data_IF_738010795652
#
_entry.id   IF_738010795652
#
_cell.length_a   1.000
_cell.length_b   1.000
_cell.length_c   1.000
_cell.angle_alpha   90.00
_cell.angle_beta   90.00
_cell.angle_gamma   90.00
#
_symmetry.space_group_name_H-M   'P 1'
#
loop_
_entity.id
_entity.type
_entity.pdbx_description
1 polymer ?
#
# COMPACT_ATOMS: atom_id res chain seq x y z
N UNK A 1 29.64 -7.72 -14.60
CA UNK A 1 29.17 -6.98 -13.96
C UNK A 1 28.14 -7.44 -12.56
N UNK A 2 28.08 -6.33 -11.81
CA UNK A 2 27.84 -7.62 -10.13
C UNK A 2 26.05 -7.31 -10.67
N UNK A 3 25.71 -8.32 -10.01
CA UNK A 3 24.26 -8.48 -10.17
C UNK A 3 22.94 -7.74 -9.11
N UNK A 4 22.07 -7.39 -10.28
CA UNK A 4 21.42 -5.81 -10.20
C UNK A 4 20.60 -6.29 -8.37
N UNK A 5 19.96 -7.01 -8.20
CA UNK A 5 19.20 -7.28 -6.94
C UNK A 5 19.91 -8.69 -6.20
N UNK A 6 20.32 -8.55 -5.41
CA UNK A 6 20.50 -10.09 -4.28
C UNK A 6 19.68 -9.75 -3.33
N UNK A 7 19.39 -11.46 -2.75
CA UNK A 7 18.28 -11.73 -1.86
C UNK A 7 18.55 -10.79 -0.61
N UNK A 8 19.60 -10.50 0.03
CA UNK A 8 19.42 -9.48 1.27
C UNK A 8 18.92 -8.59 1.33
N UNK A 9 19.35 -7.42 0.12
CA UNK A 9 18.35 -6.68 -0.24
C UNK A 9 16.79 -6.69 -0.25
N UNK A 10 16.16 -7.90 -1.25
CA UNK A 10 14.95 -7.83 -0.87
C UNK A 10 14.21 -8.00 0.75
N UNK A 11 15.50 -8.69 1.49
CA UNK A 11 15.11 -9.18 2.97
C UNK A 11 15.12 -7.86 3.55
N UNK A 12 15.98 -6.53 2.82
CA UNK A 12 16.14 -5.52 3.68
C UNK A 12 14.95 -4.83 3.02
N UNK A 13 14.45 -4.37 2.05
CA UNK A 13 13.45 -4.04 1.51
C UNK A 13 12.02 -4.75 2.29
N UNK A 14 11.90 -5.63 2.26
CA UNK A 14 10.58 -6.23 3.23
C UNK A 14 10.59 -5.89 4.54
N UNK A 15 12.05 -5.87 5.62
CA UNK A 15 11.74 -5.39 6.62
C UNK A 15 11.29 -3.82 7.07
N UNK A 16 11.80 -3.44 5.66
CA UNK A 16 11.13 -2.04 5.83
C UNK A 16 9.96 -1.16 5.49
N UNK A 17 9.43 -2.57 5.23
CA UNK A 17 7.91 -2.26 4.72
C UNK A 17 7.33 -2.83 5.82
N UNK A 18 7.37 -3.75 6.15
CA UNK A 18 7.12 -3.96 7.49
C UNK A 18 7.29 -3.03 9.05
N UNK A 19 8.33 -2.54 9.20
CA UNK A 19 8.29 -1.47 9.71
C UNK A 19 7.47 -0.21 9.32
N UNK A 20 7.25 0.07 8.23
CA UNK A 20 6.29 1.17 8.15
C UNK A 20 4.56 1.11 7.98
N UNK A 21 4.22 -0.64 7.80
CA UNK A 21 2.82 -1.08 8.38
C UNK A 21 2.61 -1.14 9.65
N UNK A 22 3.54 -1.39 10.79
CA UNK A 22 3.54 -1.19 11.54
C UNK A 22 3.02 0.26 12.14
N UNK A 23 4.19 1.18 11.63
CA UNK A 23 3.97 3.02 11.77
C UNK A 23 2.65 3.12 11.40
N UNK A 24 2.33 2.67 10.32
CA UNK A 24 0.97 3.25 9.37
C UNK A 24 -0.41 2.31 9.90
N UNK A 25 -0.34 1.08 10.86
CA UNK A 25 -1.18 1.04 11.58
C UNK A 25 -1.34 1.69 12.89
N UNK A 26 -0.66 2.15 14.01
CA UNK A 26 -0.80 3.02 14.18
C UNK A 26 -0.84 4.27 14.55
N UNK A 27 -1.00 4.75 13.03
CA UNK A 27 -1.55 6.01 12.77
C UNK A 27 -3.00 5.61 12.54
N UNK A 28 -2.94 4.88 11.98
CA UNK A 28 -4.50 4.40 11.75
C UNK A 28 -5.67 4.21 13.03
N UNK A 29 -5.29 3.50 14.08
CA UNK A 29 -5.19 3.39 15.50
C UNK A 29 -5.27 5.08 16.08
N UNK A 30 -4.79 5.58 16.09
CA UNK A 30 -4.82 6.69 16.51
C UNK A 30 -5.80 7.99 15.49
N UNK A 31 -6.01 7.78 14.89
CA UNK A 31 -6.54 8.45 13.71
C UNK A 31 -8.46 8.04 14.01
N UNK A 32 -8.26 6.47 14.45
CA UNK A 32 -9.41 5.62 14.66
C UNK A 32 -10.61 6.62 16.26
N UNK A 33 -9.07 6.62 17.15
CA UNK A 33 -9.31 7.69 18.41
C UNK A 33 -10.28 8.91 18.22
N UNK A 34 -9.19 9.87 17.33
CA UNK A 34 -9.45 10.95 17.23
C UNK A 34 -11.26 11.03 16.84
N UNK A 35 -11.03 10.60 15.61
CA UNK A 35 -12.92 10.51 14.39
C UNK A 35 -13.82 9.63 16.06
N UNK A 36 -13.59 8.88 16.56
CA UNK A 36 -14.31 8.08 17.40
C UNK A 36 -14.65 9.70 18.31
N UNK A 37 -13.75 10.48 18.68
CA UNK A 37 -13.74 11.25 20.26
C UNK A 37 -14.73 12.50 19.54
N UNK A 38 -14.59 12.97 18.59
CA UNK A 38 -15.05 14.14 17.14
C UNK A 38 -16.41 13.54 16.87
N UNK A 39 -16.75 12.52 16.63
CA UNK A 39 -18.24 12.07 16.55
C UNK A 39 -18.86 12.05 17.54
N UNK A 40 -18.63 11.68 18.70
CA UNK A 40 -19.45 11.37 20.34
C UNK A 40 -19.49 12.76 20.59
N UNK A 41 -18.56 13.85 20.74
CA UNK A 41 -18.57 15.43 20.61
C UNK A 41 -20.08 15.71 19.10
N UNK A 42 -20.37 15.42 18.63
CA UNK A 42 -20.96 15.68 17.64
C UNK A 42 -22.85 15.23 18.31
N UNK A 43 -22.88 13.99 18.78
CA UNK A 43 -23.58 13.26 19.33
C UNK A 43 -24.03 12.28 18.02
N UNK A 44 -22.97 11.96 17.57
CA UNK A 44 -22.98 10.69 16.74
C UNK A 44 -22.32 9.60 16.39
N UNK A 45 -21.85 9.10 17.82
CA UNK A 45 -21.17 8.28 18.62
C UNK A 45 -21.37 6.93 17.36
N UNK A 46 -22.50 6.60 17.16
CA UNK A 46 -22.91 5.48 16.21
C UNK A 46 -22.40 5.60 14.88
N UNK A 47 -22.50 6.61 13.93
CA UNK A 47 -21.95 7.16 12.65
C UNK A 47 -20.11 6.12 12.67
N UNK A 48 -19.63 6.39 13.75
CA UNK A 48 -17.99 5.71 13.60
C UNK A 48 -17.79 4.42 13.18
N UNK A 49 -18.77 3.41 13.76
CA UNK A 49 -18.61 2.39 12.88
C UNK A 49 -18.93 2.37 11.36
N UNK A 50 -19.84 3.31 11.19
CA UNK A 50 -20.16 3.04 9.84
C UNK A 50 -19.51 3.62 8.75
N UNK A 51 -18.16 4.32 9.26
CA UNK A 51 -16.87 4.90 8.63
C UNK A 51 -16.30 3.79 8.58
N UNK A 52 -15.64 3.20 9.46
CA UNK A 52 -15.47 2.03 9.32
C UNK A 52 -15.59 1.07 8.46
N UNK A 53 -17.01 0.47 8.20
CA UNK A 53 -17.37 -0.36 7.62
C UNK A 53 -17.21 -0.27 6.42
N UNK A 54 -17.24 1.53 5.60
CA UNK A 54 -17.15 2.07 4.43
C UNK A 54 -16.36 1.61 3.90
N UNK A 55 -15.07 2.25 4.64
CA UNK A 55 -13.45 1.98 4.41
C UNK A 55 -13.25 0.38 4.20
N UNK A 56 -13.88 -0.50 5.35
CA UNK A 56 -12.92 -1.81 4.60
C UNK A 56 -13.95 -2.00 3.39
N UNK A 57 -15.43 -1.91 2.95
CA UNK A 57 -16.14 -2.52 2.34
C UNK A 57 -15.09 -1.59 0.64
N UNK A 58 -14.66 -0.75 0.89
CA UNK A 58 -14.17 0.00 -0.19
C UNK A 58 -12.56 -0.90 -0.39
N UNK A 59 -11.92 -0.84 0.82
CA UNK A 59 -10.59 -1.69 0.89
C UNK A 59 -10.95 -3.32 0.09
N UNK A 60 -11.89 -3.83 0.51
CA UNK A 60 -12.13 -5.25 -0.47
C UNK A 60 -12.76 -5.22 -1.66
N UNK A 61 -13.16 -4.30 -2.41
CA UNK A 61 -13.26 -4.09 -3.40
C UNK A 61 -12.15 -3.79 -4.24
N UNK A 62 -11.27 -3.13 -3.56
CA UNK A 62 -9.81 -2.47 -3.80
C UNK A 62 -8.73 -3.98 -3.83
N UNK A 63 -9.04 -4.60 -3.14
CA UNK A 63 -8.24 -5.60 -2.33
C UNK A 63 -7.31 -6.21 -4.15
N UNK A 64 -8.16 -7.25 -4.68
CA UNK A 64 -8.38 -7.64 -5.54
C UNK A 64 -6.77 -7.04 -7.05
N UNK A 65 -6.96 -6.15 -7.25
CA UNK A 65 -6.11 -5.09 -8.02
C UNK A 65 -4.98 -5.04 -7.76
N UNK A 66 -4.45 -4.20 -5.95
CA UNK A 66 -3.74 -4.10 -5.16
C UNK A 66 -2.82 -5.73 -5.32
N UNK A 67 -3.55 -6.64 -4.43
CA UNK A 67 -3.13 -7.79 -4.75
C UNK A 67 -2.18 -8.39 -6.30
N UNK A 68 -3.11 -8.15 -7.64
CA UNK A 68 -2.50 -8.57 -8.17
C UNK A 68 -0.96 -7.75 -8.62
N UNK A 69 -1.54 -6.26 -8.45
CA UNK A 69 -0.32 -5.67 -9.02
C UNK A 69 0.74 -5.73 -7.74
N UNK A 70 1.01 -5.61 -6.35
CA UNK A 70 1.89 -6.28 -5.48
C UNK A 70 2.44 -7.46 -6.27
N UNK A 71 1.77 -8.23 -6.33
CA UNK A 71 2.21 -9.34 -6.74
C UNK A 71 3.31 -9.55 -8.04
N UNK A 72 2.75 -8.99 -8.93
CA UNK A 72 3.61 -8.94 -10.52
C UNK A 72 5.08 -7.68 -10.06
N UNK A 73 5.10 -6.93 -9.36
CA UNK A 73 6.47 -6.19 -8.56
C UNK A 73 7.15 -6.99 -8.12
N UNK A 74 6.53 -7.80 -7.04
CA UNK A 74 6.94 -8.75 -6.19
C UNK A 74 8.21 -9.93 -7.68
N UNK A 75 7.20 -10.46 -8.64
CA UNK A 75 7.98 -11.32 -9.58
C UNK A 75 8.97 -10.74 -10.23
N UNK A 76 8.59 -8.98 -10.77
CA UNK A 76 9.54 -8.52 -11.80
C UNK A 76 10.96 -8.46 -10.66
N UNK A 77 10.97 -7.93 -9.00
CA UNK A 77 11.70 -7.76 -8.52
C UNK A 77 12.71 -8.95 -8.23
N UNK A 78 11.54 -9.96 -7.76
CA UNK A 78 12.80 -11.87 -7.59
C UNK A 78 13.07 -11.94 -9.55
N UNK A 79 12.77 -11.72 -10.28
CA UNK A 79 13.01 -12.16 -11.64
C UNK A 79 14.59 -11.85 -12.15
N UNK A 80 14.85 -10.41 -11.10
CA UNK A 80 16.30 -10.28 -11.50
C UNK A 80 17.43 -10.40 -10.43
N UNK A 81 17.67 -11.67 -9.19
CA UNK A 81 17.75 -12.11 -8.91
C UNK A 81 18.92 -12.82 -9.34
N UNK A 82 20.38 -12.62 -9.31
CA UNK A 82 21.30 -13.52 -9.92
C UNK A 82 21.19 -13.27 -11.79
N UNK A 83 20.58 -12.53 -12.27
CA UNK A 83 20.98 -11.97 -13.82
C UNK A 83 20.99 -10.78 -13.90
N UNK A 84 22.30 -10.87 -14.71
CA UNK A 84 22.48 -9.49 -15.83
C UNK A 84 21.98 -9.19 -17.20
N UNK A 85 20.81 -8.00 -16.84
CA UNK A 85 20.20 -7.63 -18.03
C UNK A 85 21.04 -7.14 -19.18
N UNK A 86 20.79 -7.59 -20.41
CA UNK A 86 20.89 -6.95 -21.57
C UNK A 86 20.44 -5.41 -21.72
N UNK A 87 21.22 -4.75 -22.58
CA UNK A 87 20.54 -3.50 -23.09
C UNK A 87 18.92 -3.00 -22.90
N UNK A 88 18.32 -4.49 -23.87
CA UNK A 88 17.03 -4.30 -24.37
C UNK A 88 16.43 -4.70 -23.31
N UNK A 89 16.84 -5.67 -22.56
CA UNK A 89 15.96 -5.97 -20.98
C UNK A 89 15.90 -4.95 -19.94
N UNK A 90 17.19 -4.58 -20.07
CA UNK A 90 17.23 -3.22 -19.21
C UNK A 90 16.38 -2.30 -19.05
N UNK A 91 16.28 -1.79 -20.69
CA UNK A 91 15.29 -0.83 -21.56
C UNK A 91 13.34 -1.35 -21.24
N UNK A 92 13.17 -2.53 -21.13
CA UNK A 92 11.97 -2.65 -20.93
C UNK A 92 11.42 -2.75 -19.25
N UNK A 93 12.54 -3.39 -18.34
CA UNK A 93 12.33 -3.18 -16.86
C UNK A 93 12.59 -1.77 -16.28
N UNK A 94 12.90 -0.87 -16.73
CA UNK A 94 13.40 0.80 -16.08
C UNK A 94 11.43 1.09 -16.89
N UNK A 95 11.21 0.46 -18.10
CA UNK A 95 9.82 1.20 -18.42
C UNK A 95 8.61 0.33 -17.16
N UNK A 96 8.56 -1.31 -17.17
CA UNK A 96 7.99 -1.32 -16.29
C UNK A 96 7.40 -0.67 -14.69
N UNK A 97 9.28 -0.71 -14.48
CA UNK A 97 9.48 0.00 -12.90
C UNK A 97 8.82 1.92 -13.00
N UNK A 98 8.81 2.33 -14.39
CA UNK A 98 8.66 3.66 -14.29
C UNK A 98 7.21 3.86 -14.54
N UNK A 99 6.40 2.77 -15.27
CA UNK A 99 4.89 2.54 -15.13
C UNK A 99 4.31 2.72 -13.76
N UNK A 100 4.72 1.16 -13.00
CA UNK A 100 4.45 1.15 -11.07
C UNK A 100 4.62 1.97 -10.49
N UNK A 101 5.56 2.95 -10.90
CA UNK A 101 5.91 4.18 -10.02
C UNK A 101 4.92 5.08 -10.52
N UNK A 102 4.58 5.45 -11.82
CA UNK A 102 3.19 6.42 -12.27
C UNK A 102 2.20 5.86 -11.66
N UNK A 103 0.98 4.65 -11.81
CA UNK A 103 0.52 4.03 -11.19
C UNK A 103 0.03 4.81 -9.48
N UNK A 104 1.24 4.15 -8.74
CA UNK A 104 1.52 4.72 -7.12
C UNK A 104 1.65 6.25 -6.80
N UNK A 105 1.77 6.74 -7.85
CA UNK A 105 1.91 8.34 -7.55
C UNK A 105 0.80 8.69 -7.85
N UNK A 106 -0.08 8.18 -8.93
CA UNK A 106 -1.44 8.36 -9.30
C UNK A 106 -2.23 8.49 -8.05
N UNK A 107 -1.90 7.22 -7.68
CA UNK A 107 -3.09 6.68 -6.14
C UNK A 107 -3.07 7.45 -5.18
N UNK A 108 -1.62 7.94 -5.06
CA UNK A 108 -1.49 8.68 -3.81
C UNK A 108 -1.81 10.08 -4.31
N UNK A 109 -1.68 10.81 -5.24
CA UNK A 109 -2.23 12.02 -5.94
C UNK A 109 -3.34 12.08 -5.91
N UNK A 110 -4.52 11.13 -6.39
CA UNK A 110 -5.86 10.90 -6.28
C UNK A 110 -6.23 11.20 -4.54
N UNK A 111 -5.65 10.66 -3.76
CA UNK A 111 -5.87 10.75 -2.46
C UNK A 111 -5.67 12.01 -1.85
N UNK A 112 -4.38 12.87 -2.28
CA UNK A 112 -3.70 13.86 -1.58
C UNK A 112 -4.41 15.31 -2.36
N UNK A 113 -4.87 15.39 -3.39
CA UNK A 113 -5.85 16.18 -4.16
C UNK A 113 -7.42 16.05 -3.35
N UNK A 114 -7.55 14.92 -3.42
CA UNK A 114 -9.00 14.97 -2.52
C UNK A 114 -9.17 15.13 -1.32
N UNK A 115 -8.46 15.07 -0.58
CA UNK A 115 -8.18 15.74 1.11
C UNK A 115 -7.65 16.69 0.97
N UNK A 116 -6.67 17.69 -0.03
CA UNK A 116 -6.95 18.98 -0.10
C UNK A 116 -7.87 19.66 -0.55
N UNK A 117 -8.77 18.85 -1.44
CA UNK A 117 -10.30 19.41 -2.03
C UNK A 117 -11.59 19.45 -0.71
N UNK A 118 -11.45 18.93 0.11
CA UNK A 118 -11.95 18.99 1.37
C UNK A 118 -12.47 20.18 1.79
N UNK A 119 -13.95 19.96 1.97
CA UNK A 119 -14.28 21.36 2.17
C UNK A 119 -14.16 21.51 4.08
N UNK A 120 -14.16 22.52 4.78
CA UNK A 120 -14.23 22.37 6.40
C UNK A 120 -15.43 21.90 6.64
N UNK A 121 -16.70 22.46 5.98
CA UNK A 121 -18.16 21.49 6.16
C UNK A 121 -18.42 20.48 5.65
N UNK A 122 -17.20 19.33 5.69
CA UNK A 122 -17.26 18.27 5.06
C UNK A 122 -17.64 17.36 5.99
N UNK A 123 -18.72 16.65 5.85
CA UNK A 123 -18.79 15.78 7.25
C UNK A 123 -17.71 15.24 8.07
N UNK A 124 -17.94 14.81 9.19
CA UNK A 124 -16.94 14.07 9.96
C UNK A 124 -16.70 12.66 9.34
N UNK A 125 -17.88 11.94 9.04
CA UNK A 125 -17.85 10.84 8.42
C UNK A 125 -17.47 10.34 7.00
N UNK A 126 -17.43 11.36 6.23
CA UNK A 126 -17.03 11.35 4.89
C UNK A 126 -15.85 11.70 4.99
N UNK A 127 -15.00 12.48 6.29
CA UNK A 127 -13.47 12.35 6.02
C UNK A 127 -12.67 11.47 6.44
N UNK A 128 -13.34 10.61 7.63
CA UNK A 128 -12.83 9.08 8.02
C UNK A 128 -12.52 8.08 7.36
N UNK A 129 -13.86 8.13 6.27
CA UNK A 129 -13.80 7.07 5.54
C UNK A 129 -12.67 7.69 4.53
N UNK A 130 -12.49 8.69 3.71
CA UNK A 130 -11.46 8.90 2.99
C UNK A 130 -9.71 8.47 3.34
N UNK A 131 -9.64 8.91 4.60
CA UNK A 131 -8.52 8.65 5.52
C UNK A 131 -8.38 7.58 5.79
N UNK A 132 -9.19 6.72 6.65
CA UNK A 132 -9.26 5.34 6.86
C UNK A 132 -8.89 4.39 5.07
N UNK A 133 -9.45 4.83 4.11
CA UNK A 133 -9.90 4.07 3.01
C UNK A 133 -7.89 4.24 2.03
N UNK A 134 -7.62 5.72 2.44
CA UNK A 134 -6.09 6.36 2.32
C UNK A 134 -4.45 5.35 2.66
N UNK A 135 -5.22 5.15 4.19
CA UNK A 135 -3.99 4.31 4.96
C UNK A 135 -4.37 2.92 4.41
N UNK A 136 -5.72 2.51 4.65
CA UNK A 136 -5.72 0.88 4.53
C UNK A 136 -5.13 0.34 3.10
N UNK A 137 -5.69 1.39 2.09
CA UNK A 137 -4.81 1.01 0.57
C UNK A 137 -3.04 0.99 0.52
N UNK A 138 -2.67 1.75 1.75
CA UNK A 138 -1.43 1.40 1.56
C UNK A 138 -0.72 0.67 2.25
N UNK A 139 -1.39 -0.08 3.53
CA UNK A 139 -1.07 -1.03 3.93
C UNK A 139 -1.14 -2.47 3.62
N UNK A 140 -2.59 -2.50 2.84
CA UNK A 140 -2.53 -3.47 2.23
C UNK A 140 -1.43 -4.18 0.54
N UNK A 141 -1.44 -2.76 0.13
CA UNK A 141 -0.25 -2.85 -0.90
C UNK A 141 1.30 -3.31 0.15
N UNK A 142 1.54 -3.00 1.20
CA UNK A 142 2.53 -3.35 1.66
C UNK A 142 2.52 -4.43 2.30
N UNK A 143 1.45 -5.07 2.82
CA UNK A 143 0.72 -6.58 3.08
C UNK A 143 1.20 -7.87 1.78
N UNK A 144 0.24 -7.10 0.93
CA UNK A 144 0.18 -8.26 -0.09
C UNK A 144 1.68 -8.41 -1.31
N UNK A 145 2.77 -6.93 -1.21
CA UNK A 145 3.90 -6.94 -1.40
C UNK A 145 5.05 -8.10 -0.61
N UNK A 146 4.92 -7.47 0.56
CA UNK A 146 5.77 -8.37 1.85
C UNK A 146 4.92 -10.02 1.41
N UNK A 147 4.14 -10.43 1.64
CA UNK A 147 3.27 -11.05 1.65
C UNK A 147 3.71 -12.29 -0.22
N UNK A 148 4.05 -12.00 -0.97
CA UNK A 148 4.00 -11.93 -2.99
C UNK A 148 5.44 -12.15 -2.61
N UNK A 149 6.63 -11.51 -1.88
CA UNK A 149 8.06 -11.32 -1.76
C UNK A 149 8.29 -12.72 -0.59
N UNK A 150 7.62 -13.13 0.65
CA UNK A 150 7.83 -13.70 1.11
C UNK A 150 7.31 -15.40 0.17
N UNK A 151 6.63 -15.30 -0.02
CA UNK A 151 6.45 -16.72 -0.89
C UNK A 151 7.45 -16.97 -1.92
N UNK A 152 7.76 -16.12 -2.89
CA UNK A 152 8.69 -16.41 -3.89
C UNK A 152 10.58 -16.98 -2.91
N UNK A 153 10.54 -16.10 -1.59
CA UNK A 153 12.17 -16.50 -1.01
C UNK A 153 12.08 -17.60 -0.42
N UNK A 154 10.44 -18.16 -0.22
CA UNK A 154 10.72 -19.70 0.05
C UNK A 154 10.56 -20.93 -0.65
N UNK A 155 10.21 -20.43 -1.73
CA UNK A 155 10.47 -21.40 -3.48
C UNK A 155 11.55 -21.66 -3.41
N UNK A 156 12.65 -20.46 -3.55
CA UNK A 156 13.87 -20.15 -3.68
C UNK A 156 15.26 -21.10 -3.43
N UNK A 157 14.59 -21.14 -1.64
CA UNK A 157 14.99 -22.04 -0.76
C UNK A 157 14.90 -23.57 -0.53
N UNK A 158 13.90 -23.70 -1.52
CA UNK A 158 13.60 -25.41 -1.57
C UNK A 158 14.40 -25.77 -3.38
N UNK A 159 14.93 -24.94 -4.07
CA UNK A 159 14.97 -25.36 -5.62
C UNK A 159 16.82 -25.31 -5.11
#
# INVERSE_FOLDING_TARGET
MPPIMDLPKIKKTIRIFAVAQGALIALLIFMAVLFQQRLQLLGRGEQFMSGVVAAFVIELLLFYPIFRFAGKEAERDFSLIGRTLNQEELKSFTKQKRWADVIKMAVFGFYFIFILALKPTTPTLVLSVIYYSFVLTIITYLQCYNFAARKRSKGLGNA
#
